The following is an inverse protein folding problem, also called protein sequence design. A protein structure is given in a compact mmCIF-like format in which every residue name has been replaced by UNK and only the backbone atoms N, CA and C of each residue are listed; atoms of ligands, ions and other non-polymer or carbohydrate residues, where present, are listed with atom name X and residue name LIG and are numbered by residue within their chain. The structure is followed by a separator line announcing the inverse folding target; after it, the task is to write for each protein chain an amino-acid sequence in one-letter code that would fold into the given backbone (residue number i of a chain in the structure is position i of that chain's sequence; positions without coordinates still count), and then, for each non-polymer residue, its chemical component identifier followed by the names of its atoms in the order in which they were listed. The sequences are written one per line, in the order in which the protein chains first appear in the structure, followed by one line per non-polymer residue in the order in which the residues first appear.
data_IF_352143318689
#
_entry.id   IF_352143318689
#
_cell.length_a   1.000
_cell.length_b   1.000
_cell.length_c   1.000
_cell.angle_alpha   90.00
_cell.angle_beta   90.00
_cell.angle_gamma   90.00
#
_symmetry.space_group_name_H-M   'P 1'
#
loop_
_entity.id
_entity.type
_entity.pdbx_description
1 polymer ?
#
# COMPACT_ATOMS: atom_id res chain seq x y z
N UNK A 1 5.06 16.61 6.18
CA UNK A 1 4.29 17.68 4.81
C UNK A 1 3.57 16.79 3.95
N UNK A 2 2.22 17.71 3.01
CA UNK A 2 1.10 17.31 2.17
C UNK A 2 2.30 17.10 0.94
N UNK A 3 1.20 16.06 0.46
CA UNK A 3 2.33 15.92 -1.27
C UNK A 3 0.90 15.55 -2.10
N UNK A 4 1.18 16.17 -3.18
CA UNK A 4 0.20 16.24 -4.44
C UNK A 4 0.66 17.04 -5.91
N UNK A 5 -0.35 16.85 -6.60
CA UNK A 5 -0.15 17.12 -7.76
C UNK A 5 -0.60 18.58 -7.92
N UNK A 6 -1.37 19.11 -7.05
CA UNK A 6 -2.44 20.49 -7.16
C UNK A 6 -2.28 21.48 -5.98
N UNK A 7 -1.92 22.32 -5.86
CA UNK A 7 -1.06 23.20 -4.79
C UNK A 7 -2.55 23.72 -4.24
N UNK A 8 -3.43 24.12 -5.35
CA UNK A 8 -4.94 24.73 -4.60
C UNK A 8 -5.41 24.05 -3.38
N UNK A 9 -5.38 22.13 -4.04
CA UNK A 9 -5.99 21.30 -2.86
C UNK A 9 -5.50 21.05 -2.06
N UNK A 10 -3.80 21.02 -1.79
CA UNK A 10 -3.25 21.19 -0.93
C UNK A 10 -3.15 22.07 0.03
N UNK A 11 -3.20 23.68 -0.32
CA UNK A 11 -3.08 24.67 0.47
C UNK A 11 -4.66 24.46 1.07
N UNK A 12 -5.41 24.31 1.10
CA UNK A 12 -7.10 23.87 1.20
C UNK A 12 -7.13 22.96 2.25
N UNK A 13 -6.41 21.93 1.69
CA UNK A 13 -6.68 20.34 2.60
C UNK A 13 -5.62 21.12 4.09
N UNK A 14 -4.66 21.89 4.04
CA UNK A 14 -3.87 22.50 5.07
C UNK A 14 -4.70 23.55 5.91
N UNK A 15 -5.65 24.08 5.49
CA UNK A 15 -6.45 25.18 5.90
C UNK A 15 -7.32 24.27 6.54
N UNK A 16 -7.94 23.22 6.67
CA UNK A 16 -8.83 22.32 6.83
C UNK A 16 -8.38 21.43 8.28
N UNK A 17 -7.10 20.75 7.74
CA UNK A 17 -6.38 20.41 9.03
C UNK A 17 -5.94 21.54 10.51
N UNK A 18 -5.40 22.67 9.60
CA UNK A 18 -4.86 24.00 10.71
C UNK A 18 -6.28 23.96 11.76
N UNK A 19 -7.58 23.72 11.31
CA UNK A 19 -8.88 23.70 11.95
C UNK A 19 -9.15 23.08 13.27
N UNK A 20 -8.47 21.70 12.86
CA UNK A 20 -8.50 20.89 13.62
C UNK A 20 -7.11 20.40 14.94
N UNK A 21 -6.03 21.02 14.01
CA UNK A 21 -4.57 20.55 14.75
C UNK A 21 -3.74 21.98 14.06
N UNK A 22 -3.38 22.69 14.87
CA UNK A 22 -2.78 23.83 14.52
C UNK A 22 -1.31 23.50 14.13
N UNK A 23 -0.96 23.23 14.68
CA UNK A 23 0.17 22.46 14.07
C UNK A 23 0.05 22.22 12.18
N UNK A 24 -0.58 21.57 11.76
CA UNK A 24 -0.66 21.67 10.09
C UNK A 24 -0.82 22.82 9.51
N UNK A 25 -0.37 23.80 10.36
CA UNK A 25 -0.16 25.09 9.44
C UNK A 25 1.23 25.27 8.81
N UNK A 26 2.26 24.60 9.76
CA UNK A 26 3.11 24.27 9.34
C UNK A 26 3.98 23.49 8.48
N UNK A 27 2.98 22.37 8.13
CA UNK A 27 3.44 21.05 7.00
C UNK A 27 3.60 21.88 5.53
N UNK A 28 5.20 21.93 5.29
CA UNK A 28 5.28 21.56 3.83
C UNK A 28 4.26 21.43 3.10
N UNK A 29 3.87 22.06 1.59
CA UNK A 29 3.31 21.91 0.57
C UNK A 29 4.34 21.05 0.08
N UNK A 30 4.34 20.30 -0.84
CA UNK A 30 5.58 19.57 -1.89
C UNK A 30 4.29 18.89 -3.07
N UNK A 31 4.90 19.56 -4.15
CA UNK A 31 4.13 19.35 -5.80
C UNK A 31 4.94 18.14 -6.38
N UNK A 32 4.28 17.02 -6.31
CA UNK A 32 4.68 15.60 -6.84
C UNK A 32 3.05 15.13 -7.57
N UNK A 33 3.78 14.77 -8.98
CA UNK A 33 2.60 13.86 -9.69
C UNK A 33 3.00 12.57 -10.23
N UNK A 34 2.28 11.84 -10.74
CA UNK A 34 2.69 10.21 -10.52
C UNK A 34 2.83 10.08 -12.18
N UNK A 35 2.98 11.02 -12.90
CA UNK A 35 2.93 11.41 -14.26
C UNK A 35 4.57 11.91 -14.75
N UNK A 36 5.05 12.71 -13.44
CA UNK A 36 6.88 13.21 -13.09
C UNK A 36 7.38 12.83 -12.49
N UNK A 37 8.46 11.77 -12.83
CA UNK A 37 9.29 11.03 -12.62
C UNK A 37 10.20 12.22 -11.33
N UNK A 38 10.60 13.27 -11.76
CA UNK A 38 11.31 14.14 -11.38
C UNK A 38 10.59 14.89 -10.13
N UNK A 39 9.58 15.13 -10.17
CA UNK A 39 9.39 15.36 -9.22
C UNK A 39 8.56 13.92 -7.90
N UNK A 40 8.73 13.19 -8.26
CA UNK A 40 8.72 12.04 -6.82
C UNK A 40 10.07 11.53 -6.97
N UNK A 41 11.02 11.49 -7.52
CA UNK A 41 12.57 11.35 -6.86
C UNK A 41 12.77 12.42 -5.97
N UNK A 42 12.63 13.76 -6.17
CA UNK A 42 12.66 14.99 -5.32
C UNK A 42 11.93 14.28 -4.48
N UNK A 43 10.71 14.16 -3.92
CA UNK A 43 10.10 13.50 -2.90
C UNK A 43 10.47 12.44 -2.06
N UNK A 44 11.07 11.61 -2.72
CA UNK A 44 11.31 10.56 -2.37
C UNK A 44 12.80 10.47 -1.61
N UNK A 45 13.80 11.55 -2.24
CA UNK A 45 15.28 12.09 -1.79
C UNK A 45 14.68 12.99 -0.48
N UNK A 46 13.89 13.70 -0.34
CA UNK A 46 13.94 14.80 0.45
C UNK A 46 12.84 14.02 1.96
N UNK A 47 12.48 13.28 1.52
CA UNK A 47 11.62 11.84 2.40
C UNK A 47 11.66 11.35 3.66
N UNK A 48 12.03 10.41 4.28
CA UNK A 48 12.55 9.60 5.58
C UNK A 48 10.98 8.57 4.86
N UNK A 49 9.81 8.80 5.19
CA UNK A 49 8.56 7.86 5.02
C UNK A 49 7.60 8.70 3.98
N UNK A 50 7.25 8.19 3.34
CA UNK A 50 6.31 8.39 2.27
C UNK A 50 5.01 7.45 2.36
N UNK A 51 3.63 8.09 3.02
CA UNK A 51 2.27 7.39 3.14
C UNK A 51 1.52 7.69 1.56
N UNK A 52 1.22 6.60 0.88
CA UNK A 52 0.29 6.70 -0.10
C UNK A 52 -0.82 6.23 -0.16
N UNK A 53 -1.69 7.40 -0.14
CA UNK A 53 -3.05 7.34 -0.99
C UNK A 53 -3.42 7.56 -1.76
N UNK A 54 -2.84 7.82 -3.29
CA UNK A 54 -2.87 7.44 -4.25
C UNK A 54 -3.31 6.17 -5.48
N UNK A 55 -4.55 5.61 -5.11
CA UNK A 55 -5.05 5.33 -6.23
C UNK A 55 -5.90 5.84 -7.53
N UNK A 56 -6.24 4.90 -8.16
CA UNK A 56 -5.83 3.03 -8.30
C UNK A 56 -4.19 3.25 -8.29
N UNK A 57 -3.69 2.21 -7.53
CA UNK A 57 -2.09 1.10 -7.27
C UNK A 57 -1.78 1.10 -8.24
N UNK A 58 -2.32 0.28 -8.92
CA UNK A 58 -1.61 -0.47 -10.43
C UNK A 58 -1.49 0.38 -11.68
N UNK A 59 -1.98 1.49 -11.81
CA UNK A 59 -2.17 2.68 -12.57
C UNK A 59 -1.24 3.83 -12.17
N UNK A 60 -0.86 3.98 -10.85
CA UNK A 60 -0.30 5.43 -10.75
C UNK A 60 1.08 5.06 -9.50
N UNK A 61 1.02 3.69 -8.83
CA UNK A 61 1.59 3.78 -7.91
C UNK A 61 3.16 3.38 -7.87
N UNK A 62 3.54 2.30 -9.15
CA UNK A 62 4.69 2.10 -9.29
C UNK A 62 6.04 2.91 -9.48
N UNK A 63 5.69 4.09 -10.28
CA UNK A 63 6.72 5.03 -9.95
C UNK A 63 7.29 5.44 -8.74
N UNK A 64 6.20 5.67 -7.90
CA UNK A 64 6.49 6.16 -6.46
C UNK A 64 7.04 5.03 -5.84
N UNK A 65 6.72 3.61 -5.56
CA UNK A 65 7.65 2.62 -4.83
C UNK A 65 9.04 2.67 -5.49
N UNK A 66 9.07 2.88 -7.01
CA UNK A 66 10.69 2.26 -7.58
C UNK A 66 11.18 3.88 -6.98
N UNK A 67 10.55 4.80 -7.13
CA UNK A 67 11.79 6.15 -6.37
C UNK A 67 12.23 5.83 -5.20
N UNK A 68 11.19 5.35 -3.79
CA UNK A 68 11.44 5.32 -2.90
C UNK A 68 12.51 3.88 -2.24
N UNK A 69 12.41 3.21 -3.35
CA UNK A 69 12.83 1.84 -3.37
C UNK A 69 14.45 2.07 -3.94
N UNK A 70 14.67 3.20 -4.72
CA UNK A 70 15.98 3.22 -5.18
C UNK A 70 16.54 4.54 -4.09
N UNK A 71 15.96 5.35 -3.68
CA UNK A 71 16.84 6.23 -2.59
C UNK A 71 16.36 5.68 -1.05
N UNK A 72 16.08 4.68 -0.61
CA UNK A 72 16.09 4.14 0.58
C UNK A 72 15.05 4.70 2.01
N UNK A 73 13.96 5.50 0.64
CA UNK A 73 13.44 6.17 1.36
C UNK A 73 11.97 5.05 1.65
N UNK A 74 11.24 5.07 2.71
CA UNK A 74 10.14 3.93 3.33
C UNK A 74 8.98 4.46 2.65
N UNK A 75 7.75 3.39 1.64
CA UNK A 75 6.77 3.34 1.85
C UNK A 75 5.77 2.73 2.15
N UNK A 76 4.71 3.55 2.53
CA UNK A 76 3.57 2.79 2.74
C UNK A 76 2.35 3.50 2.02
N UNK A 77 1.47 1.93 2.06
CA UNK A 77 -0.16 2.48 1.18
C UNK A 77 -1.44 1.78 1.90
N UNK A 78 -2.44 1.85 0.72
CA UNK A 78 -3.70 1.43 1.64
C UNK A 78 -4.11 0.33 0.36
N UNK A 79 -3.54 -0.06 -0.11
CA UNK A 79 -3.31 -0.97 -1.64
C UNK A 79 -4.26 -2.31 -1.33
N UNK A 80 -5.62 -2.59 -1.79
CA UNK A 80 -5.90 -3.46 -2.29
C UNK A 80 -6.37 -3.87 -3.03
N UNK A 81 -4.90 -4.15 -3.68
CA UNK A 81 -4.45 -4.45 -5.63
C UNK A 81 -3.67 -5.34 -5.17
N UNK A 82 -3.89 -6.86 -5.46
CA UNK A 82 -2.57 -8.11 -5.10
C UNK A 82 -1.86 -8.23 -6.11
N UNK A 83 -2.17 -7.65 -7.50
CA UNK A 83 -0.99 -7.61 -8.72
C UNK A 83 -0.42 -6.50 -8.53
N UNK A 84 -0.81 -5.43 -7.94
CA UNK A 84 0.25 -4.30 -7.63
C UNK A 84 1.17 -4.48 -6.63
N UNK A 85 0.99 -5.03 -5.67
CA UNK A 85 1.67 -5.87 -4.49
C UNK A 85 2.98 -6.75 -5.03
N UNK A 86 2.44 -7.61 -5.69
CA UNK A 86 2.90 -8.55 -6.56
C UNK A 86 3.68 -8.46 -7.40
N UNK A 87 3.67 -7.50 -8.32
CA UNK A 87 4.50 -7.18 -9.59
C UNK A 87 5.53 -6.09 -8.62
N UNK A 88 4.73 -5.23 -7.94
CA UNK A 88 5.76 -4.10 -6.95
C UNK A 88 7.25 -5.03 -6.34
N UNK A 89 6.58 -5.85 -5.64
CA UNK A 89 7.27 -6.94 -4.60
C UNK A 89 8.27 -7.53 -5.50
N UNK A 90 7.73 -7.84 -6.63
CA UNK A 90 8.88 -8.85 -7.77
C UNK A 90 10.18 -7.85 -8.79
N UNK A 91 9.25 -6.36 -8.35
CA UNK A 91 9.73 -5.64 -9.40
C UNK A 91 11.10 -4.58 -8.66
N UNK A 92 10.95 -4.46 -7.02
CA UNK A 92 11.93 -3.84 -6.65
C UNK A 92 12.28 -3.94 -4.89
N UNK A 93 12.10 -5.40 -4.88
CA UNK A 93 12.62 -6.09 -3.35
C UNK A 93 13.97 -6.03 -3.19
N UNK A 94 14.79 -6.31 -4.14
CA UNK A 94 16.60 -6.18 -4.70
C UNK A 94 16.67 -4.72 -3.78
N UNK A 95 16.01 -4.26 -5.10
CA UNK A 95 16.32 -2.48 -5.23
C UNK A 95 16.10 -1.71 -3.55
N UNK A 96 14.89 -2.10 -3.36
CA UNK A 96 14.53 -1.66 -1.81
C UNK A 96 15.93 -2.33 -0.78
N UNK A 97 16.17 -3.57 -0.77
CA UNK A 97 16.76 -4.57 0.22
C UNK A 97 18.32 -4.01 -0.58
N UNK A 98 18.80 -3.27 -1.26
CA UNK A 98 20.26 -3.40 -1.16
C UNK A 98 20.23 -1.57 -0.82
N UNK A 99 19.03 -0.72 -0.98
CA UNK A 99 19.32 0.76 -0.66
C UNK A 99 18.96 0.64 1.05
N UNK A 100 17.93 -0.04 1.53
CA UNK A 100 17.70 -0.13 3.25
C UNK A 100 16.28 0.17 3.20
N UNK A 101 15.36 0.46 1.97
CA UNK A 101 14.20 1.03 1.93
C UNK A 101 13.05 -0.17 2.61
N UNK A 102 12.21 0.19 3.46
CA UNK A 102 11.07 -0.66 3.71
C UNK A 102 10.24 -0.24 2.80
N UNK A 103 9.55 -1.52 2.10
CA UNK A 103 8.48 -0.92 1.15
C UNK A 103 6.91 -1.55 1.87
N UNK A 104 6.01 -1.44 2.53
CA UNK A 104 4.75 -2.11 3.04
C UNK A 104 3.69 -1.57 2.73
N UNK A 105 2.80 -3.00 1.53
CA UNK A 105 1.62 -2.34 1.18
C UNK A 105 0.45 -3.07 2.10
N UNK A 106 -0.73 -2.45 1.79
CA UNK A 106 -1.93 -2.94 2.43
C UNK A 106 -2.07 -2.17 4.26
N UNK A 107 -1.45 -0.63 4.61
CA UNK A 107 -1.28 -0.92 5.71
C UNK A 107 -2.32 -0.43 6.13
N UNK A 108 -4.00 -0.32 5.45
CA UNK A 108 -5.36 0.23 5.91
C UNK A 108 -5.88 -0.89 7.12
N UNK A 109 -6.53 -0.03 7.19
CA UNK A 109 -8.00 -0.41 8.29
C UNK A 109 -8.47 -1.70 7.61
N UNK A 110 -8.61 -1.91 6.38
CA UNK A 110 -9.45 -3.45 6.25
C UNK A 110 -8.51 -4.22 5.66
N UNK A 111 -7.05 -4.33 6.49
CA UNK A 111 -5.87 -5.35 6.18
C UNK A 111 -5.22 -5.47 7.43
N UNK A 112 -4.61 -4.25 8.27
CA UNK A 112 -3.76 -4.05 9.23
C UNK A 112 -4.24 -4.83 10.63
N UNK A 113 -6.01 -4.77 11.00
CA UNK A 113 -6.58 -5.64 11.81
C UNK A 113 -6.50 -7.23 11.75
N UNK A 114 -6.52 -7.53 10.48
CA UNK A 114 -6.73 -9.18 10.20
C UNK A 114 -5.10 -9.82 10.71
N UNK A 115 -4.42 -8.74 10.00
CA UNK A 115 -3.24 -9.39 10.21
C UNK A 115 -2.38 -9.67 11.36
N UNK A 116 -2.74 -8.34 12.76
CA UNK A 116 -2.54 -8.27 13.61
C UNK A 116 -3.46 -9.04 14.49
N UNK A 117 -4.57 -9.63 14.47
CA UNK A 117 -5.78 -10.57 15.07
C UNK A 117 -4.74 -11.62 14.82
N UNK A 118 -4.16 -12.26 13.58
CA UNK A 118 -3.76 -13.52 13.32
C UNK A 118 -2.29 -13.83 14.08
N UNK A 119 -1.26 -12.48 14.63
CA UNK A 119 -0.71 -12.57 14.75
C UNK A 119 -0.48 -13.06 16.62
N UNK A 120 -1.12 -11.94 17.00
CA UNK A 120 -1.89 -11.94 18.32
C UNK A 120 -2.16 -13.62 18.57
N UNK A 121 -3.01 -13.99 17.73
CA UNK A 121 -3.95 -15.35 18.13
C UNK A 121 -2.41 -16.41 18.01
N UNK A 122 -1.27 -16.44 17.19
CA UNK A 122 -0.65 -17.25 17.38
C UNK A 122 0.70 -17.42 18.20
N UNK A 123 0.64 -15.99 18.59
CA UNK A 123 1.40 -15.83 19.98
C UNK A 123 0.73 -16.53 21.04
N UNK A 124 -0.50 -15.94 21.30
CA UNK A 124 -1.50 -16.67 22.19
C UNK A 124 -1.43 -18.17 22.21
N UNK A 125 -1.30 -18.87 21.27
CA UNK A 125 -1.44 -20.78 21.04
C UNK A 125 0.14 -20.92 21.66
N UNK A 126 0.96 -20.18 20.59
CA UNK A 126 2.58 -20.66 21.41
C UNK A 126 2.75 -20.43 22.81
N UNK A 127 2.17 -19.64 23.46
CA UNK A 127 2.42 -19.30 24.84
C UNK A 127 1.93 -20.41 25.77
N UNK A 128 1.04 -20.87 25.42
CA UNK A 128 -0.07 -21.86 25.63
C UNK A 128 0.62 -23.40 25.30
N UNK A 129 1.49 -23.24 24.55
CA UNK A 129 2.02 -24.55 23.92
C UNK A 129 1.33 -25.55 22.59
N UNK A 130 0.22 -24.52 22.54
CA UNK A 130 -1.11 -25.32 21.32
C UNK A 130 -0.70 -25.06 20.37
N UNK A 131 -1.64 -25.82 19.09
CA UNK A 131 -0.80 -25.15 17.87
C UNK A 131 -2.70 -24.56 16.99
N UNK A 132 -2.48 -23.34 16.84
CA UNK A 132 -3.02 -22.48 15.79
C UNK A 132 -3.69 -23.62 14.48
N UNK A 133 -5.12 -24.40 14.08
CA UNK A 133 -5.40 -25.15 13.26
C UNK A 133 -5.90 -24.03 12.54
N UNK A 134 -7.16 -23.63 13.07
CA UNK A 134 -7.73 -23.04 12.16
C UNK A 134 -8.77 -21.38 12.94
N UNK A 135 -8.90 -20.39 12.39
CA UNK A 135 -9.32 -19.12 12.46
C UNK A 135 -10.11 -18.98 12.12
N UNK A 136 -11.37 -17.98 12.63
CA UNK A 136 -12.51 -17.58 12.32
C UNK A 136 -12.47 -16.10 12.45
N UNK A 137 -12.75 -14.97 11.45
CA UNK A 137 -12.39 -13.77 11.96
C UNK A 137 -14.12 -13.14 11.57
N UNK A 138 -14.78 -12.88 12.28
CA UNK A 138 -16.04 -12.17 12.35
C UNK A 138 -15.84 -10.64 12.41
N UNK A 139 -16.39 -10.39 10.80
CA UNK A 139 -16.24 -8.77 11.02
C UNK A 139 -17.89 -8.27 10.66
N UNK A 140 -17.57 -6.90 11.25
CA UNK A 140 -18.99 -6.48 11.18
C UNK A 140 -18.64 -4.96 11.20
N UNK A 141 -19.34 -4.57 9.56
CA UNK A 141 -19.03 -3.02 9.01
C UNK A 141 -20.11 -2.29 8.46
N UNK A 142 -20.39 -1.06 8.97
CA UNK A 142 -21.43 -0.34 8.61
C UNK A 142 -20.75 0.90 7.44
N UNK A 143 -21.00 0.89 6.11
CA UNK A 143 -20.45 2.07 5.25
C UNK A 143 -20.65 0.97 3.64
N UNK A 144 -20.30 2.09 2.58
CA UNK A 144 -20.09 1.82 1.14
C UNK A 144 -18.84 1.91 0.76
N UNK A 145 -18.73 1.21 -0.65
CA UNK A 145 -17.42 1.22 -1.14
C UNK A 145 -17.38 2.44 -1.55
N UNK A 146 -15.90 3.49 -1.49
CA UNK A 146 -15.35 4.20 -2.23
C UNK A 146 -15.26 4.59 -3.78
N UNK A 147 -15.40 5.45 -3.82
CA UNK A 147 -15.03 5.62 -5.38
C UNK A 147 -13.71 5.30 -5.77
N UNK A 148 -12.77 5.46 -5.63
CA UNK A 148 -11.32 4.54 -5.30
C UNK A 148 -10.96 3.30 -4.95
N UNK A 149 -12.24 2.59 -4.17
CA UNK A 149 -12.01 1.15 -4.24
C UNK A 149 -12.85 0.65 -5.45
N UNK A 150 -14.10 1.12 -6.50
CA UNK A 150 -14.20 1.00 -7.44
C UNK A 150 -13.58 1.24 -8.46
N UNK A 151 -12.57 2.39 -8.50
CA UNK A 151 -12.00 2.46 -9.64
C UNK A 151 -10.53 1.40 -9.62
N UNK A 152 -10.26 1.41 -8.33
CA UNK A 152 -9.13 0.05 -7.98
C UNK A 152 -9.57 -1.15 -8.98
N UNK A 153 -10.95 -2.16 -8.57
CA UNK A 153 -11.66 -3.12 -8.96
C UNK A 153 -11.18 -3.12 -10.64
N UNK A 154 -11.87 -1.41 -10.86
CA UNK A 154 -12.20 -1.66 -13.15
C UNK A 154 -10.55 -1.65 -13.72
N UNK A 155 -9.47 -1.38 -12.66
CA UNK A 155 -8.39 -1.24 -12.95
C UNK A 155 -7.59 -2.80 -13.14
N UNK A 156 -7.93 -3.27 -11.80
CA UNK A 156 -7.43 -5.06 -11.65
C UNK A 156 -8.39 -5.52 -12.50
N UNK A 157 -9.66 -5.62 -13.24
CA UNK A 157 -10.47 -6.20 -13.92
C UNK A 157 -10.04 -5.93 -15.49
N UNK A 158 -9.15 -4.86 -15.59
CA UNK A 158 -8.91 -4.22 -16.77
C UNK A 158 -7.02 -5.31 -17.10
N UNK A 159 -6.59 -5.33 -16.05
CA UNK A 159 -5.18 -5.69 -15.89
C UNK A 159 -5.08 -7.15 -16.72
N UNK A 160 -6.55 -8.28 -16.15
CA UNK A 160 -6.38 -9.75 -16.49
C UNK A 160 -7.49 -9.79 -17.68
N UNK A 161 -7.62 -8.87 -18.17
CA UNK A 161 -8.88 -8.77 -19.98
C UNK A 161 -7.20 -9.63 -21.07
N UNK A 162 -7.42 -10.60 -21.15
CA UNK A 162 -6.50 -11.12 -21.85
C UNK A 162 -4.89 -11.17 -21.42
N UNK A 163 -5.08 -11.60 -20.29
CA UNK A 163 -3.81 -11.77 -19.42
C UNK A 163 -4.24 -12.99 -18.71
N UNK A 164 -3.92 -14.09 -19.29
CA UNK A 164 -3.88 -15.69 -18.11
C UNK A 164 -3.16 -15.67 -17.25
N UNK A 165 -2.16 -15.41 -16.94
CA UNK A 165 -1.01 -15.28 -16.26
C UNK A 165 -1.73 -14.49 -14.75
N UNK A 166 -2.17 -13.01 -15.38
CA UNK A 166 -2.44 -12.41 -14.19
C UNK A 166 -3.53 -12.72 -13.27
N UNK A 167 -4.41 -13.26 -14.30
CA UNK A 167 -5.91 -13.67 -13.65
C UNK A 167 -5.54 -15.58 -12.84
N UNK A 168 -4.67 -15.56 -12.92
CA UNK A 168 -3.78 -16.93 -12.12
C UNK A 168 -3.56 -16.47 -10.94
N UNK A 169 -2.71 -15.48 -11.22
CA UNK A 169 -1.80 -14.61 -9.76
C UNK A 169 -3.50 -14.27 -9.06
N UNK A 170 -3.96 -14.00 -9.66
CA UNK A 170 -5.58 -12.91 -8.53
C UNK A 170 -6.51 -13.84 -8.51
N UNK A 171 -6.86 -15.15 -8.85
CA UNK A 171 -7.04 -16.42 -8.60
C UNK A 171 -6.49 -17.17 -7.42
N UNK A 172 -4.94 -16.91 -6.80
CA UNK A 172 -4.12 -17.78 -6.15
C UNK A 172 -4.08 -17.00 -4.64
N UNK A 173 -4.51 -17.58 -4.11
CA UNK A 173 -4.96 -16.77 -2.40
C UNK A 173 -3.58 -16.83 -1.77
N UNK A 174 -2.75 -17.63 -1.92
CA UNK A 174 -1.15 -16.99 -1.38
C UNK A 174 -0.18 -16.44 -2.46
N UNK A 175 -0.59 -15.66 -3.47
CA UNK A 175 0.30 -14.73 -4.71
C UNK A 175 0.79 -13.95 -4.06
N UNK A 176 0.48 -13.61 -2.51
CA UNK A 176 1.69 -12.39 -2.42
C UNK A 176 2.41 -13.34 -1.08
N UNK A 177 2.34 -14.63 -0.68
CA UNK A 177 3.05 -15.17 0.15
C UNK A 177 4.82 -15.15 -0.60
N UNK A 178 5.61 -14.67 0.41
CA UNK A 178 7.34 -14.94 -0.45
C UNK A 178 7.10 -16.65 -0.42
N UNK A 179 6.71 -17.52 -0.12
CA UNK A 179 7.53 -18.87 -0.05
C UNK A 179 5.92 -20.00 -0.47
N UNK A 180 5.65 -19.55 -1.65
CA UNK A 180 4.52 -20.10 -2.60
C UNK A 180 4.44 -21.59 -2.41
N UNK A 181 5.69 -22.33 -2.49
CA UNK A 181 6.15 -23.46 -2.72
C UNK A 181 5.81 -24.66 -1.18
N UNK A 182 5.63 -23.81 0.04
CA UNK A 182 5.41 -24.31 1.30
C UNK A 182 3.77 -24.13 1.57
N UNK A 183 2.96 -23.89 1.01
CA UNK A 183 1.89 -23.08 1.12
C UNK A 183 0.84 -23.89 0.44
N UNK A 184 -0.45 -24.23 1.10
CA UNK A 184 -1.39 -25.19 0.29
C UNK A 184 -1.70 -24.82 -0.69
N UNK A 185 -2.04 -26.35 -1.79
CA UNK A 185 -2.73 -26.10 -3.23
C UNK A 185 -3.84 -25.77 -3.32
#
# INVERSE_FOLDING_TARGET
ALAGRNQTKLEALRKQLTAKHPRAKEFPLVIADSSDNRSLEKLARDTRVVISTVGPYYRYGFPLVRECATHGTHYVDLAGEPLFMRESADSYHDIATASGARIIHACGFDSVPSDLGMLLLGQRASENKDTLETATMIVKMKGGLSGGTIDSMREQFAAIKGAPEKKRLLADPYTLSPDRDNEPD
#
